data_IF_036976549650
#
_entry.id   IF_036976549650
#
_cell.length_a   1.000
_cell.length_b   1.000
_cell.length_c   1.000
_cell.angle_alpha   90.00
_cell.angle_beta   90.00
_cell.angle_gamma   90.00
#
_symmetry.space_group_name_H-M   'P 1'
#
loop_
_entity.id
_entity.type
_entity.pdbx_description
1 polymer ?
#
# COMPACT_ATOMS: atom_id res chain seq x y z
N UNK A 1 17.47 -4.19 9.72
CA UNK A 1 15.92 -4.73 9.33
C UNK A 1 15.34 -3.70 9.67
N UNK A 2 15.06 -2.71 8.54
CA UNK A 2 14.42 -1.43 8.46
C UNK A 2 12.87 -1.32 9.52
N UNK A 3 13.29 -0.30 10.27
CA UNK A 3 12.31 0.18 11.43
C UNK A 3 11.03 0.62 10.55
N UNK A 4 10.75 0.33 9.75
CA UNK A 4 9.68 1.28 8.66
C UNK A 4 8.42 0.42 8.89
N UNK A 5 8.39 -0.66 8.22
CA UNK A 5 7.19 -1.56 8.15
C UNK A 5 6.90 -1.61 9.86
N UNK A 6 5.17 -2.10 9.78
CA UNK A 6 4.55 -1.77 11.29
C UNK A 6 3.57 -3.16 11.15
N UNK A 7 3.84 -4.65 10.83
CA UNK A 7 2.97 -5.78 10.99
C UNK A 7 2.18 -5.80 11.85
N UNK A 8 0.86 -5.98 11.77
CA UNK A 8 -0.34 -5.77 12.50
C UNK A 8 -0.64 -7.20 12.95
N UNK A 9 0.19 -8.79 12.26
CA UNK A 9 0.28 -9.24 12.43
C UNK A 9 -1.17 -9.99 11.49
N UNK A 10 -2.01 -9.80 10.50
CA UNK A 10 -3.27 -10.05 10.06
C UNK A 10 -2.68 -10.39 8.25
N UNK A 11 -3.44 -11.03 7.56
CA UNK A 11 -2.99 -11.99 6.55
C UNK A 11 -3.83 -12.28 5.14
N UNK A 12 -3.93 -12.25 4.68
CA UNK A 12 -4.75 -13.08 3.61
C UNK A 12 -6.40 -13.61 3.98
N UNK A 13 -5.58 -15.02 4.84
CA UNK A 13 -6.45 -15.88 5.65
C UNK A 13 -7.60 -14.95 7.10
N UNK A 14 -6.92 -14.44 7.35
CA UNK A 14 -7.60 -13.66 8.38
C UNK A 14 -8.13 -12.43 7.95
N UNK A 15 -8.05 -11.92 7.03
CA UNK A 15 -9.26 -10.42 6.13
C UNK A 15 -10.35 -11.26 5.32
N UNK A 16 -10.18 -12.57 5.17
CA UNK A 16 -11.72 -12.75 4.09
C UNK A 16 -11.34 -12.36 2.54
N UNK A 17 -9.81 -12.46 2.59
CA UNK A 17 -9.44 -11.70 0.94
C UNK A 17 -9.57 -12.99 0.27
N UNK A 18 -10.62 -13.81 -0.31
CA UNK A 18 -10.56 -14.34 -1.67
C UNK A 18 -9.93 -14.08 -3.07
N UNK A 19 -10.42 -12.76 -3.37
CA UNK A 19 -10.10 -12.58 -4.57
C UNK A 19 -9.00 -12.95 -5.29
N UNK A 20 -7.61 -13.53 -4.73
CA UNK A 20 -7.05 -14.26 -5.45
C UNK A 20 -7.44 -15.39 -5.66
N UNK A 21 -8.49 -16.29 -5.29
CA UNK A 21 -8.85 -17.57 -5.80
C UNK A 21 -10.31 -17.51 -6.86
N UNK A 22 -10.43 -16.24 -7.03
CA UNK A 22 -11.31 -15.39 -8.40
C UNK A 22 -10.72 -15.22 -9.31
N UNK A 23 -9.38 -14.86 -9.57
CA UNK A 23 -8.57 -14.69 -10.47
C UNK A 23 -7.76 -16.04 -11.32
N UNK A 24 -7.63 -15.53 -12.63
CA UNK A 24 -6.97 -16.33 -12.83
C UNK A 24 -5.44 -17.10 -12.44
N UNK A 25 -5.01 -18.14 -12.31
CA UNK A 25 -3.75 -18.66 -11.38
C UNK A 25 -2.99 -18.19 -11.57
N UNK A 26 -2.56 -17.48 -13.16
CA UNK A 26 -0.96 -17.09 -13.93
C UNK A 26 -1.21 -15.64 -13.14
N UNK A 27 -2.51 -15.21 -12.48
CA UNK A 27 -2.52 -13.18 -12.05
C UNK A 27 -2.36 -13.47 -10.89
N UNK A 28 -2.73 -14.58 -9.97
CA UNK A 28 -3.02 -14.74 -8.70
C UNK A 28 -1.21 -14.27 -8.02
N UNK A 29 -0.01 -13.87 -8.40
CA UNK A 29 1.14 -13.92 -7.63
C UNK A 29 1.35 -12.24 -7.83
N UNK A 30 1.13 -11.95 -9.09
CA UNK A 30 0.76 -10.56 -8.98
C UNK A 30 -0.02 -10.09 -7.86
N UNK A 31 -1.82 -10.63 -8.01
CA UNK A 31 -2.39 -9.70 -7.10
C UNK A 31 -1.89 -9.97 -5.96
N UNK A 32 -1.30 -11.31 -5.32
CA UNK A 32 -0.84 -10.92 -3.83
C UNK A 32 0.08 -9.99 -3.78
N UNK A 33 0.79 -9.57 -4.48
CA UNK A 33 2.33 -8.76 -4.68
C UNK A 33 1.92 -7.39 -4.03
N UNK A 34 0.45 -7.12 -5.12
CA UNK A 34 0.23 -6.11 -4.84
C UNK A 34 -0.81 -5.96 -3.33
N UNK A 35 -1.27 -7.13 -3.04
CA UNK A 35 -1.77 -7.04 -1.73
C UNK A 35 -1.08 -7.17 -0.46
N UNK A 36 -0.14 -7.56 -0.54
CA UNK A 36 1.39 -7.29 0.41
C UNK A 36 1.90 -6.06 0.72
N UNK A 37 1.84 -4.74 -0.67
CA UNK A 37 1.89 -3.71 -0.64
C UNK A 37 1.29 -2.78 0.49
N UNK A 38 0.00 -2.88 0.05
CA UNK A 38 -1.14 -2.40 0.44
C UNK A 38 -1.30 -2.89 1.77
N UNK A 39 -1.43 -3.93 2.13
CA UNK A 39 -1.50 -4.52 3.58
C UNK A 39 -0.62 -3.42 4.49
N UNK A 40 0.68 -3.55 4.38
CA UNK A 40 1.69 -2.89 4.77
C UNK A 40 1.86 -1.63 4.65
N UNK A 41 1.42 -0.97 3.82
CA UNK A 41 0.94 0.73 3.88
C UNK A 41 -0.06 0.54 4.78
N UNK A 42 -1.20 0.24 5.13
CA UNK A 42 -2.25 0.27 5.50
C UNK A 42 -1.93 0.13 7.18
N UNK A 43 -1.25 -0.84 7.57
CA UNK A 43 -0.95 -1.14 8.98
C UNK A 43 0.55 0.16 8.97
N UNK A 44 0.79 0.76 8.70
CA UNK A 44 1.38 2.00 9.33
C UNK A 44 0.83 3.11 9.06
N UNK A 45 -0.76 3.30 8.32
CA UNK A 45 -1.67 4.37 8.56
C UNK A 45 -2.50 4.15 9.69
N UNK A 46 -2.56 3.10 10.37
CA UNK A 46 -3.62 2.84 10.89
C UNK A 46 -2.94 2.40 12.63
N UNK A 47 -1.81 2.49 12.50
CA UNK A 47 -0.78 2.11 13.65
C UNK A 47 -1.20 3.12 14.61
N UNK A 48 -1.83 3.27 16.12
CA UNK A 48 -2.42 3.96 16.78
C UNK A 48 -0.84 5.13 17.47
N UNK A 49 0.31 4.08 17.26
CA UNK A 49 1.56 4.32 17.96
C UNK A 49 2.64 5.22 17.24
N UNK A 50 1.57 5.43 16.42
CA UNK A 50 2.58 6.22 15.26
C UNK A 50 2.06 7.87 15.41
N UNK A 51 3.06 8.40 15.01
CA UNK A 51 2.92 10.20 14.85
C UNK A 51 2.03 10.33 13.33
N UNK A 52 1.23 11.13 13.04
CA UNK A 52 0.86 11.78 11.91
C UNK A 52 2.25 11.88 10.91
N UNK A 53 3.23 12.30 11.31
CA UNK A 53 4.22 12.82 10.68
C UNK A 53 5.44 11.46 10.28
N UNK A 54 5.27 10.51 11.01
CA UNK A 54 6.32 9.21 10.88
C UNK A 54 5.54 8.30 10.04
N UNK A 55 4.41 8.45 10.03
CA UNK A 55 3.31 7.55 9.05
C UNK A 55 3.43 8.01 7.58
N UNK A 56 3.51 9.31 7.45
CA UNK A 56 3.84 9.96 5.89
C UNK A 56 5.46 9.52 5.72
N UNK A 57 6.34 10.16 6.52
CA UNK A 57 7.88 9.55 6.11
C UNK A 57 7.72 8.50 5.81
N UNK A 58 6.84 7.44 6.77
CA UNK A 58 7.20 5.54 6.15
C UNK A 58 6.53 5.49 4.73
N UNK A 59 5.82 6.18 4.27
CA UNK A 59 4.75 6.01 3.74
C UNK A 59 5.52 6.86 2.24
N UNK A 60 5.79 7.62 2.49
CA UNK A 60 7.05 8.35 1.17
C UNK A 60 8.66 7.29 0.92
N UNK A 61 8.80 6.86 1.97
CA UNK A 61 9.96 5.82 1.76
C UNK A 61 9.38 4.56 1.03
N UNK A 62 8.36 3.86 1.55
CA UNK A 62 7.65 3.55 0.12
C UNK A 62 7.64 3.21 -1.01
N UNK A 63 6.83 4.73 -1.39
CA UNK A 63 7.15 5.14 -2.73
C UNK A 63 8.68 5.36 -3.24
N UNK A 64 9.51 5.59 -2.59
CA UNK A 64 10.49 5.52 -3.05
C UNK A 64 11.68 4.22 -3.06
N UNK A 65 10.96 3.57 -2.53
CA UNK A 65 11.95 1.99 -3.08
C UNK A 65 11.04 1.21 -4.11
N UNK A 66 9.81 2.43 -3.69
CA UNK A 66 9.28 1.37 -5.07
C UNK A 66 9.40 1.45 -6.26
N UNK A 67 10.18 2.97 -6.72
CA UNK A 67 10.30 3.54 -8.26
C UNK A 67 11.73 3.21 -8.37
N UNK A 68 12.77 2.89 -7.03
CA UNK A 68 14.17 2.53 -7.23
C UNK A 68 14.50 1.21 -7.18
N UNK A 69 14.71 0.78 -7.90
CA UNK A 69 15.09 -0.98 -8.59
C UNK A 69 16.05 -1.57 -7.64
N UNK A 70 17.01 -0.65 -7.06
CA UNK A 70 18.47 -1.32 -6.21
C UNK A 70 17.46 -1.27 -4.80
N UNK A 71 16.81 -0.32 -4.19
CA UNK A 71 16.42 -0.27 -3.00
C UNK A 71 15.48 -1.16 -2.64
N UNK A 72 16.29 -2.45 -1.56
CA UNK A 72 15.69 -3.59 -1.06
C UNK A 72 15.62 -3.28 0.24
N UNK A 73 15.65 -1.27 0.70
CA UNK A 73 15.13 -1.60 2.46
C UNK A 73 13.82 -1.96 2.65
N UNK A 74 12.62 -2.36 2.19
CA UNK A 74 11.63 -2.65 2.37
C UNK A 74 10.98 -3.53 1.46
N UNK A 75 10.82 -4.83 2.41
CA UNK A 75 10.58 -6.18 2.11
C UNK A 75 9.30 -6.11 1.11
N UNK A 76 7.79 -5.70 1.70
CA UNK A 76 6.52 -5.66 1.13
C UNK A 76 6.58 -5.42 -0.20
N UNK A 77 7.69 -4.00 -0.66
CA UNK A 77 7.44 -3.69 -1.96
C UNK A 77 8.30 -4.35 -2.73
N UNK A 78 9.14 -5.63 -2.41
CA UNK A 78 9.88 -5.94 -3.29
C UNK A 78 9.16 -6.98 -4.64
N UNK A 79 8.04 -7.78 -4.36
CA UNK A 79 7.36 -8.74 -5.07
C UNK A 79 6.78 -7.85 -5.58
N UNK A 80 6.36 -6.50 -5.71
CA UNK A 80 5.28 -5.47 -6.07
C UNK A 80 5.82 -4.84 -7.05
N UNK A 81 7.47 -4.64 -7.40
CA UNK A 81 8.21 -4.11 -7.71
C UNK A 81 8.32 -5.26 -9.06
N UNK A 82 8.94 -6.50 -8.68
CA UNK A 82 8.94 -7.53 -9.60
C UNK A 82 8.20 -7.37 -10.96
N UNK A 83 6.46 -7.94 -9.78
CA UNK A 83 5.35 -8.02 -10.84
C UNK A 83 4.90 -6.80 -11.35
N UNK A 84 5.39 -5.57 -11.30
CA UNK A 84 4.82 -4.60 -12.47
C UNK A 84 6.17 -4.69 -13.38
N UNK A 85 7.48 -4.83 -13.42
CA UNK A 85 8.10 -4.91 -14.29
C UNK A 85 7.90 -6.08 -15.05
N UNK A 86 7.31 -7.12 -14.82
CA UNK A 86 6.68 -8.82 -15.48
C UNK A 86 5.46 -8.21 -16.51
N UNK A 87 4.57 -7.82 -15.44
CA UNK A 87 3.37 -7.35 -16.33
C UNK A 87 3.03 -6.05 -16.80
N UNK A 88 4.23 -5.42 -16.53
CA UNK A 88 4.05 -3.50 -17.73
C UNK A 88 2.82 -2.77 -17.06
N UNK A 89 2.75 -3.22 -15.81
CA UNK A 89 1.42 -2.59 -15.30
C UNK A 89 2.57 -1.24 -14.57
N UNK A 90 2.27 -0.58 -14.94
CA UNK A 90 2.67 1.17 -13.82
C UNK A 90 2.81 0.73 -12.56
N UNK A 91 3.24 1.83 -11.91
CA UNK A 91 2.88 1.94 -10.42
C UNK A 91 2.44 2.83 -10.02
N UNK A 92 1.28 3.05 -10.76
CA UNK A 92 0.68 4.93 -10.46
C UNK A 92 -0.46 4.15 -9.33
N UNK A 93 -1.11 3.04 -9.57
CA UNK A 93 -2.37 2.87 -8.56
C UNK A 93 -1.51 2.35 -6.98
N UNK A 94 -0.50 2.10 -6.94
CA UNK A 94 0.43 2.01 -5.50
C UNK A 94 0.70 3.21 -5.15
N UNK A 95 1.04 4.19 -6.01
CA UNK A 95 1.48 5.85 -5.56
C UNK A 95 0.06 6.31 -5.18
N UNK A 96 -0.81 6.21 -5.92
CA UNK A 96 -2.48 6.42 -5.31
C UNK A 96 -2.85 6.12 -3.75
N UNK A 97 -2.80 4.85 -4.06
CA UNK A 97 -3.13 4.49 -2.42
C UNK A 97 -2.03 4.81 -1.59
N UNK A 98 -0.81 4.76 -1.67
CA UNK A 98 -0.28 5.43 -0.49
C UNK A 98 -0.64 7.11 -0.67
N UNK A 99 -1.11 7.54 -1.37
CA UNK A 99 -1.19 9.20 -1.00
C UNK A 99 -2.73 9.12 -0.44
N UNK A 100 -3.82 8.27 -0.71
CA UNK A 100 -4.94 7.92 0.60
C UNK A 100 -4.51 7.92 1.93
N UNK A 101 -3.54 6.49 2.12
CA UNK A 101 -3.20 6.63 3.59
C UNK A 101 -1.99 7.58 4.12
N UNK A 102 -1.56 8.49 3.29
CA UNK A 102 -1.05 9.99 3.47
C UNK A 102 -2.42 10.82 4.28
N UNK A 103 -3.40 10.67 3.37
CA UNK A 103 -4.47 11.35 3.30
C UNK A 103 -5.19 11.32 5.05
N UNK A 104 -5.18 9.50 5.01
CA UNK A 104 -5.98 8.92 6.34
C UNK A 104 -5.26 9.28 7.86
N UNK A 105 -3.99 9.77 7.74
CA UNK A 105 -3.21 10.11 8.39
C UNK A 105 -3.18 11.74 9.44
N UNK A 106 -3.46 12.21 8.17
CA UNK A 106 -3.85 13.43 8.70
C UNK A 106 -5.33 14.31 8.49
N UNK A 107 -5.83 13.70 7.92
CA UNK A 107 -7.75 14.23 7.29
C UNK A 107 -8.55 13.37 8.07
N UNK A 108 -9.10 13.99 9.35
CA UNK A 108 -10.30 13.57 9.91
C UNK A 108 -11.65 13.79 9.38
N UNK A 109 -12.21 14.39 8.51
CA UNK A 109 -13.29 15.26 8.32
C UNK A 109 -13.17 15.66 6.73
N UNK A 110 -13.92 15.57 5.67
CA UNK A 110 -14.31 16.04 4.14
C UNK A 110 -15.55 17.05 5.00
N UNK A 111 -15.37 18.23 4.45
CA UNK A 111 -16.17 19.00 4.18
C UNK A 111 -17.68 19.36 3.40
N UNK A 112 -16.96 18.48 2.25
CA UNK A 112 -17.86 18.23 1.10
C UNK A 112 -18.07 17.00 0.47
N UNK A 113 -18.79 17.30 -0.54
CA UNK A 113 -19.02 16.11 -1.57
C UNK A 113 -17.60 15.70 -1.80
N UNK A 114 -17.52 16.52 -2.66
CA UNK A 114 -16.12 17.20 -3.71
C UNK A 114 -15.19 16.06 -3.32
N UNK A 115 -14.99 16.56 -1.42
CA UNK A 115 -13.57 16.28 -1.30
C UNK A 115 -13.69 15.10 -1.13
N UNK A 116 -14.60 14.48 -0.86
CA UNK A 116 -15.12 12.87 -0.58
C UNK A 116 -14.70 12.32 -1.78
N UNK A 117 -15.40 12.69 -2.96
CA UNK A 117 -14.91 12.20 -4.19
C UNK A 117 -13.27 12.15 -4.53
N UNK A 118 -12.96 13.53 -4.11
CA UNK A 118 -11.83 13.31 -4.19
C UNK A 118 -10.83 12.66 -3.69
N UNK A 119 -10.90 12.43 -2.43
CA UNK A 119 -10.20 11.02 -1.54
C UNK A 119 -10.47 9.93 -2.32
N UNK A 120 -11.53 9.12 -2.51
CA UNK A 120 -12.19 8.39 -3.20
C UNK A 120 -11.01 7.65 -5.04
N UNK A 121 -10.95 8.98 -5.33
CA UNK A 121 -10.03 8.59 -6.53
C UNK A 121 -8.56 7.72 -6.60
N UNK A 122 -8.39 8.13 -5.15
CA UNK A 122 -6.69 7.37 -4.33
C UNK A 122 -7.07 6.05 -3.54
N UNK A 123 -8.65 5.89 -3.21
CA UNK A 123 -8.50 4.79 -1.98
C UNK A 123 -9.22 4.04 -3.17
N UNK A 124 -9.74 3.75 -3.85
CA UNK A 124 -10.75 3.19 -4.83
C UNK A 124 -11.07 3.37 -6.34
#
# INVERSE_FOLDING_TARGET
MSDIETPSGKNEETENFPVARFVRATLQPHVMAFYTFARAADDISDNPLLEPEDKIKRLDAFATALLDKNDNSILSVIPLRESLQKTKVTAQHALDLLTAFKRDATKLRYENWDELLDYCRYSA
#
